data_IF_476481133732
#
_entry.id   IF_476481133732
#
_cell.length_a   1.000
_cell.length_b   1.000
_cell.length_c   1.000
_cell.angle_alpha   90.00
_cell.angle_beta   90.00
_cell.angle_gamma   90.00
#
_symmetry.space_group_name_H-M   'P 1'
#
loop_
_entity.id
_entity.type
_entity.pdbx_description
1 polymer ?
#
# COMPACT_ATOMS: atom_id res chain seq x y z
N UNK A 1 3.73 -2.51 0.19
CA UNK A 1 3.71 -0.72 0.74
C UNK A 1 2.49 0.18 0.95
N UNK A 2 1.72 -0.24 1.38
CA UNK A 2 0.20 -0.29 1.11
C UNK A 2 -0.75 0.80 1.26
N UNK A 3 -0.46 1.78 2.09
CA UNK A 3 -1.04 2.47 2.67
C UNK A 3 -0.40 4.22 3.24
N UNK A 4 -0.40 5.44 2.53
CA UNK A 4 0.47 6.39 2.61
C UNK A 4 0.04 7.67 2.61
N UNK A 5 0.03 8.47 3.63
CA UNK A 5 -0.38 9.66 3.84
C UNK A 5 0.58 10.76 3.25
N UNK A 6 0.35 11.51 2.51
CA UNK A 6 0.91 12.36 1.79
C UNK A 6 0.48 13.87 1.41
N UNK A 7 1.26 14.91 1.40
CA UNK A 7 0.89 16.35 0.84
C UNK A 7 2.19 16.41 -0.39
N UNK A 8 1.24 16.81 -1.49
CA UNK A 8 2.23 16.68 -2.90
C UNK A 8 1.57 18.08 -3.84
N UNK A 9 2.64 18.26 -4.66
CA UNK A 9 1.91 19.31 -5.99
C UNK A 9 2.62 18.73 -7.21
N UNK A 10 2.23 18.84 -7.91
CA UNK A 10 2.56 17.81 -9.47
C UNK A 10 2.49 19.42 -10.52
N UNK A 11 3.60 19.02 -11.77
CA UNK A 11 3.64 19.69 -12.48
C UNK A 11 4.55 19.61 -13.90
N UNK A 12 3.81 19.82 -14.92
CA UNK A 12 4.52 19.88 -16.08
C UNK A 12 6.13 20.07 -16.47
N UNK A 13 6.96 19.47 -17.72
CA UNK A 13 7.58 20.54 -17.76
C UNK A 13 7.65 21.54 -18.21
N UNK A 14 6.64 22.44 -18.76
CA UNK A 14 6.35 23.95 -18.81
C UNK A 14 6.26 24.64 -17.33
N UNK A 15 6.56 23.84 -16.36
CA UNK A 15 6.20 24.14 -15.09
C UNK A 15 4.73 25.00 -14.91
N UNK A 16 3.89 24.29 -15.50
CA UNK A 16 2.38 24.64 -15.55
C UNK A 16 2.11 23.26 -14.34
N UNK A 17 0.98 23.70 -13.26
CA UNK A 17 0.80 22.51 -12.24
C UNK A 17 -0.54 22.04 -12.77
N UNK A 18 -0.58 20.68 -12.58
CA UNK A 18 -1.91 20.25 -12.59
C UNK A 18 -2.32 19.40 -11.96
N UNK A 19 -2.11 19.16 -10.71
CA UNK A 19 -2.60 18.67 -9.29
C UNK A 19 -1.80 19.20 -8.32
N UNK A 20 -2.32 18.89 -7.08
CA UNK A 20 -2.02 19.85 -6.02
C UNK A 20 -2.73 19.02 -4.41
N UNK A 21 -2.20 18.76 -3.71
CA UNK A 21 -3.02 18.59 -1.87
C UNK A 21 -1.61 19.05 -0.52
N UNK A 22 -1.99 19.89 -0.12
CA UNK A 22 -0.83 20.45 1.14
C UNK A 22 -1.73 19.67 2.31
N UNK A 23 -3.12 19.67 1.77
CA UNK A 23 -3.52 19.51 3.05
C UNK A 23 -3.70 17.91 3.98
N UNK A 24 -2.99 16.91 2.71
CA UNK A 24 -2.42 15.76 2.77
C UNK A 24 -3.74 14.71 2.39
N UNK A 25 -3.73 13.47 1.78
CA UNK A 25 -4.44 12.81 1.67
C UNK A 25 -3.89 11.21 1.82
N UNK A 26 -4.60 9.92 2.07
CA UNK A 26 -4.34 8.67 1.49
C UNK A 26 -4.39 8.21 0.35
N UNK A 27 -3.31 7.65 -0.13
CA UNK A 27 -3.23 6.84 -1.00
C UNK A 27 -2.99 5.57 -0.46
N UNK A 28 -3.40 4.54 -0.90
CA UNK A 28 -3.08 2.63 -0.81
C UNK A 28 -2.99 2.04 -2.75
N UNK A 29 -2.49 1.03 -2.17
CA UNK A 29 -2.09 0.03 -3.36
C UNK A 29 -2.08 -1.13 -3.01
N UNK A 30 -2.52 -2.40 -3.49
CA UNK A 30 -3.26 -2.00 -5.04
C UNK A 30 -4.85 -1.78 -4.33
N UNK A 31 -5.78 -0.96 -4.90
CA UNK A 31 -7.30 -0.24 -5.03
C UNK A 31 -8.03 -2.03 -4.56
N UNK A 32 -8.43 -1.82 -3.61
CA UNK A 32 -9.90 -2.57 -3.39
C UNK A 32 -11.35 -2.44 -3.36
N UNK A 33 -11.39 -1.03 -3.09
CA UNK A 33 -12.46 -0.06 -3.16
C UNK A 33 -12.33 0.57 -4.27
N UNK A 34 -13.77 0.76 -4.82
CA UNK A 34 -13.69 2.61 -5.86
C UNK A 34 -13.23 3.73 -5.04
N UNK A 35 -13.61 3.94 -3.98
CA UNK A 35 -12.70 4.98 -3.24
C UNK A 35 -11.84 4.91 -3.00
N UNK A 36 -10.47 3.74 -3.17
CA UNK A 36 -9.39 4.35 -2.71
C UNK A 36 -8.57 4.85 -3.53
N UNK A 37 -8.23 5.96 -3.43
CA UNK A 37 -6.93 6.64 -4.02
C UNK A 37 -6.15 5.72 -4.56
N UNK A 38 -5.37 5.53 -5.76
CA UNK A 38 -4.41 5.09 -6.28
C UNK A 38 -3.27 6.47 -6.73
N UNK A 39 -1.78 6.50 -6.73
CA UNK A 39 -1.17 7.22 -7.05
C UNK A 39 -0.25 6.04 -8.42
N UNK A 40 0.30 7.33 -9.37
CA UNK A 40 1.04 6.42 -10.05
C UNK A 40 2.18 6.18 -10.14
N UNK A 41 2.48 5.06 -10.78
CA UNK A 41 3.31 3.72 -10.39
C UNK A 41 5.15 4.14 -9.74
N UNK A 42 4.97 5.51 -10.08
CA UNK A 42 6.76 6.02 -10.24
C UNK A 42 6.71 7.20 -9.03
N UNK A 43 5.30 7.37 -8.21
CA UNK A 43 5.30 8.14 -7.53
C UNK A 43 5.00 7.37 -6.18
N UNK A 44 4.43 5.86 -6.25
CA UNK A 44 4.63 5.09 -5.06
C UNK A 44 6.16 4.78 -4.43
N UNK A 45 6.71 4.09 -5.84
CA UNK A 45 7.93 3.65 -5.69
C UNK A 45 8.82 5.20 -5.37
N UNK A 46 9.00 5.92 -5.44
CA UNK A 46 9.85 6.96 -4.80
C UNK A 46 9.38 6.86 -3.24
N UNK A 47 8.35 6.68 -2.73
CA UNK A 47 7.97 6.94 -1.24
C UNK A 47 8.90 5.94 -0.75
N UNK A 48 8.78 4.57 -1.45
CA UNK A 48 9.97 3.70 -0.46
C UNK A 48 11.02 4.17 -0.31
N UNK A 49 11.83 5.29 -0.13
CA UNK A 49 12.97 5.36 0.25
C UNK A 49 13.48 6.60 0.76
N UNK A 50 11.79 7.59 1.25
CA UNK A 50 11.83 8.40 1.73
C UNK A 50 11.35 7.90 3.32
N UNK A 51 11.92 8.58 4.60
CA UNK A 51 11.35 8.93 5.74
C UNK A 51 9.36 9.53 5.81
N UNK A 52 8.94 8.79 7.25
CA UNK A 52 8.09 9.41 7.71
C UNK A 52 7.98 11.03 8.67
N UNK A 53 6.97 11.36 9.14
CA UNK A 53 7.49 12.21 9.70
C UNK A 53 7.78 12.02 11.18
N UNK A 54 8.25 12.60 12.10
CA UNK A 54 8.37 12.49 13.58
C UNK A 54 7.84 12.39 14.59
N UNK A 55 6.59 13.71 13.66
CA UNK A 55 5.75 13.77 14.78
C UNK A 55 4.71 14.48 14.19
N UNK A 56 3.66 14.84 14.66
CA UNK A 56 2.20 15.61 13.92
C UNK A 56 1.66 16.04 15.40
N UNK A 57 0.93 17.58 15.07
CA UNK A 57 0.21 18.04 16.23
C UNK A 57 -0.81 19.10 15.66
N UNK A 58 -1.90 18.48 16.83
CA UNK A 58 -2.96 19.52 15.86
C UNK A 58 -3.29 20.94 17.09
N UNK A 59 -3.11 21.85 15.73
CA UNK A 59 -3.48 23.23 16.23
C UNK A 59 -4.63 23.27 16.96
N UNK A 60 -6.16 23.11 17.10
CA UNK A 60 -7.05 23.26 17.64
C UNK A 60 -7.63 24.23 16.96
N UNK A 61 -7.29 24.45 15.64
CA UNK A 61 -7.99 24.89 14.58
C UNK A 61 -8.32 23.87 13.31
N UNK A 62 -8.51 22.74 13.37
CA UNK A 62 -8.26 21.89 12.97
C UNK A 62 -7.50 21.35 11.47
N UNK A 63 -6.42 22.31 11.93
CA UNK A 63 -4.91 22.55 11.28
C UNK A 63 -3.96 21.35 11.76
N UNK A 64 -3.17 20.84 10.81
CA UNK A 64 -2.49 19.52 11.52
C UNK A 64 -0.70 20.13 11.29
N UNK A 65 0.19 20.23 12.35
CA UNK A 65 1.70 20.74 12.09
C UNK A 65 2.27 19.25 12.17
N UNK A 66 2.70 18.95 10.89
CA UNK A 66 3.57 17.62 10.59
C UNK A 66 4.90 18.38 10.55
N UNK A 67 6.01 17.50 11.34
CA UNK A 67 7.36 17.83 11.95
C UNK A 67 8.33 16.82 11.22
N UNK A 68 9.75 17.21 10.79
CA UNK A 68 10.39 16.41 10.83
C UNK A 68 10.22 14.98 9.34
N UNK A 69 9.39 15.40 8.27
CA UNK A 69 8.59 14.61 7.33
C UNK A 69 10.02 14.59 5.72
N UNK A 70 10.22 13.62 5.27
CA UNK A 70 10.45 13.26 3.88
C UNK A 70 9.89 14.38 2.93
N UNK A 71 10.88 15.08 2.81
CA UNK A 71 10.25 16.56 1.35
C UNK A 71 10.79 15.69 -0.01
N UNK A 72 10.98 15.73 -0.82
CA UNK A 72 11.21 14.97 -2.11
C UNK A 72 10.98 16.11 -3.22
N UNK A 73 11.65 15.91 -4.12
CA UNK A 73 11.16 16.39 -5.63
C UNK A 73 11.66 16.10 -6.44
N UNK A 74 11.06 15.31 -7.33
CA UNK A 74 11.07 13.67 -8.69
C UNK A 74 11.03 13.59 -9.64
N UNK A 75 11.67 13.73 -10.87
CA UNK A 75 11.17 13.83 -12.01
C UNK A 75 10.28 12.30 -12.29
N UNK A 76 9.43 12.00 -12.95
CA UNK A 76 8.73 10.49 -13.13
C UNK A 76 8.77 10.32 -14.73
N UNK A 77 9.65 9.14 -15.21
CA UNK A 77 9.29 9.44 -16.73
C UNK A 77 8.00 9.20 -17.19
N UNK A 78 7.41 8.90 -18.37
CA UNK A 78 5.71 8.85 -19.04
C UNK A 78 5.31 7.38 -18.45
N UNK A 79 6.27 6.43 -18.66
CA UNK A 79 5.86 4.99 -18.73
C UNK A 79 5.84 4.73 -17.26
N UNK A 80 5.98 5.50 -16.17
CA UNK A 80 6.19 5.55 -14.54
C UNK A 80 4.82 6.58 -14.19
N UNK A 81 4.41 7.13 -15.31
CA UNK A 81 3.06 8.17 -15.02
C UNK A 81 1.93 8.24 -15.35
N UNK A 82 1.62 9.30 -16.63
CA UNK A 82 0.32 9.01 -17.15
C UNK A 82 0.52 8.28 -18.62
N UNK A 83 1.56 7.95 -19.09
CA UNK A 83 2.04 7.29 -20.50
C UNK A 83 1.09 7.89 -21.68
N UNK A 84 0.23 6.93 -21.94
CA UNK A 84 -0.64 7.74 -23.23
C UNK A 84 -1.96 8.27 -22.51
N UNK A 85 -2.44 8.48 -21.53
CA UNK A 85 -3.39 9.39 -21.10
C UNK A 85 -3.37 10.72 -20.72
N UNK A 86 -4.25 11.31 -21.62
CA UNK A 86 -4.50 12.76 -21.65
C UNK A 86 -5.29 12.86 -20.24
N UNK A 87 -4.32 14.15 -19.45
CA UNK A 87 -4.99 14.83 -18.77
C UNK A 87 -5.03 16.63 -18.80
N UNK A 88 -5.39 16.81 -18.09
CA UNK A 88 -5.49 18.22 -17.75
C UNK A 88 -4.06 18.62 -17.45
N UNK A 89 -3.21 19.40 -18.62
CA UNK A 89 -1.64 19.77 -18.19
C UNK A 89 -0.73 18.84 -18.47
N UNK A 90 -1.62 17.63 -18.49
CA UNK A 90 -0.64 16.50 -18.94
C UNK A 90 -0.77 16.27 -20.46
N UNK A 91 0.74 15.94 -21.32
CA UNK A 91 0.49 15.65 -22.66
C UNK A 91 0.88 14.30 -22.72
N UNK A 92 0.18 13.23 -23.72
CA UNK A 92 0.64 12.11 -23.73
C UNK A 92 2.30 11.90 -23.78
N UNK A 93 2.72 10.93 -23.20
CA UNK A 93 3.85 10.56 -22.81
C UNK A 93 5.05 11.70 -22.44
N UNK A 94 4.75 12.64 -21.88
CA UNK A 94 5.76 13.14 -21.15
C UNK A 94 6.15 13.03 -20.00
N UNK A 95 7.46 13.42 -19.39
CA UNK A 95 7.60 13.39 -17.78
C UNK A 95 6.53 14.42 -17.53
N UNK A 96 6.87 14.17 -15.92
CA UNK A 96 6.36 15.01 -14.88
C UNK A 96 7.50 15.09 -13.72
N UNK A 97 6.75 15.75 -13.18
CA UNK A 97 7.53 16.52 -11.71
C UNK A 97 6.59 16.20 -10.76
N UNK A 98 6.89 16.13 -9.54
CA UNK A 98 6.28 16.13 -8.08
C UNK A 98 6.81 16.79 -7.04
N UNK A 99 7.15 17.77 -6.31
CA UNK A 99 7.00 17.52 -4.85
C UNK A 99 6.44 16.52 -3.99
N UNK A 100 6.94 15.69 -3.15
CA UNK A 100 6.21 15.16 -2.17
C UNK A 100 6.71 14.75 -0.68
N UNK A 101 5.71 15.48 0.09
CA UNK A 101 5.59 15.41 1.80
C UNK A 101 5.28 14.06 2.03
N UNK A 102 6.27 13.27 2.74
CA UNK A 102 5.55 11.87 3.35
C UNK A 102 5.28 12.31 4.74
N UNK A 103 4.04 11.75 4.94
CA UNK A 103 3.22 12.32 6.99
C UNK A 103 3.63 11.03 7.29
N UNK A 104 2.57 10.20 6.64
CA UNK A 104 2.39 8.55 7.55
C UNK A 104 2.39 7.47 6.33
N UNK A 105 2.59 6.15 7.01
CA UNK A 105 2.07 5.16 6.41
C UNK A 105 1.84 3.55 6.98
N UNK A 106 0.96 3.19 6.89
CA UNK A 106 0.73 1.95 7.43
C UNK A 106 0.61 1.02 6.37
N UNK A 107 0.65 0.09 7.25
CA UNK A 107 0.24 -1.54 6.79
C UNK A 107 -1.23 -1.94 6.85
N UNK A 108 -1.41 -2.66 5.78
CA UNK A 108 -2.90 -3.38 5.68
C UNK A 108 -3.47 -4.73 5.85
N UNK A 109 -4.48 -4.69 5.94
CA UNK A 109 -4.83 -6.15 5.71
C UNK A 109 -5.82 -5.79 4.48
N UNK A 110 -5.86 -6.10 2.97
CA UNK A 110 -6.31 -5.68 2.08
C UNK A 110 -7.99 -6.07 2.62
N UNK A 111 -7.97 -7.66 2.63
CA UNK A 111 -8.74 -8.62 2.03
C UNK A 111 -9.69 -8.72 3.51
N UNK A 112 -8.66 -8.31 4.75
CA UNK A 112 -9.39 -8.17 6.21
C UNK A 112 -9.55 -9.40 6.95
N UNK A 113 -8.98 -10.41 6.50
CA UNK A 113 -8.52 -11.88 7.38
C UNK A 113 -8.06 -11.43 8.67
N UNK A 114 -6.92 -10.56 9.21
CA UNK A 114 -6.14 -10.31 10.17
C UNK A 114 -4.69 -10.18 9.91
N UNK A 115 -4.55 -11.25 8.56
CA UNK A 115 -2.86 -11.46 8.34
C UNK A 115 -2.49 -9.96 7.57
N UNK A 116 -1.97 -9.16 7.84
CA UNK A 116 -1.19 -8.13 7.42
C UNK A 116 -0.31 -8.72 5.86
N UNK A 117 -0.98 -7.83 4.99
CA UNK A 117 -0.58 -7.99 3.47
C UNK A 117 0.77 -8.19 3.69
N UNK A 118 1.57 -7.36 4.17
CA UNK A 118 3.19 -7.31 4.00
C UNK A 118 3.93 -8.85 4.65
N UNK A 119 3.24 -9.74 5.29
CA UNK A 119 3.51 -11.07 5.99
C UNK A 119 3.30 -12.23 4.82
N UNK A 120 2.99 -12.34 4.01
CA UNK A 120 2.24 -12.49 2.37
C UNK A 120 3.06 -12.56 1.47
N UNK A 121 3.88 -12.28 1.74
CA UNK A 121 5.29 -12.03 0.41
C UNK A 121 6.09 -13.26 1.18
N UNK A 122 5.40 -15.04 1.03
CA UNK A 122 5.95 -15.92 1.03
C UNK A 122 7.24 -15.94 0.63
N UNK A 123 7.38 -15.45 -0.44
CA UNK A 123 9.00 -15.67 -0.61
C UNK A 123 10.32 -14.59 -0.72
N UNK A 124 9.64 -13.54 0.07
CA UNK A 124 10.64 -12.12 0.16
C UNK A 124 11.24 -11.63 -0.62
N UNK A 125 10.40 -11.65 -2.06
CA UNK A 125 10.85 -10.58 -3.38
C UNK A 125 9.85 -9.19 -3.46
N UNK A 126 8.99 -9.22 -2.18
CA UNK A 126 8.58 -7.87 -1.95
C UNK A 126 7.75 -7.39 -3.67
N UNK A 127 7.18 -8.69 -4.09
CA UNK A 127 5.94 -8.84 -5.06
C UNK A 127 5.17 -9.57 -4.78
N UNK A 128 4.26 -9.17 -3.79
CA UNK A 128 2.79 -9.49 -3.30
C UNK A 128 1.58 -10.20 -4.30
N UNK A 129 1.78 -9.73 -5.47
CA UNK A 129 1.03 -10.16 -6.08
C UNK A 129 1.81 -11.62 -6.86
N UNK A 130 2.59 -12.37 -6.58
CA UNK A 130 3.07 -13.77 -7.31
C UNK A 130 2.81 -14.74 -6.18
N UNK A 131 2.64 -14.22 -5.15
CA UNK A 131 2.29 -15.34 -4.50
C UNK A 131 0.64 -15.87 -4.22
N UNK A 132 0.62 -16.70 -4.84
CA UNK A 132 -0.74 -17.47 -4.98
C UNK A 132 -0.84 -19.00 -4.52
N UNK A 133 -1.13 -19.02 -2.97
CA UNK A 133 -1.06 -20.42 -2.27
C UNK A 133 -1.93 -21.73 -3.05
N UNK A 134 -2.90 -21.43 -3.29
CA UNK A 134 -3.97 -22.67 -4.03
C UNK A 134 -3.66 -22.68 -5.69
N UNK A 135 -2.83 -21.60 -6.15
CA UNK A 135 -3.42 -21.39 -7.48
C UNK A 135 -4.23 -20.80 -8.46
N UNK A 136 -5.52 -20.33 -7.62
CA UNK A 136 -6.71 -19.45 -8.43
C UNK A 136 -6.99 -18.39 -8.91
N UNK A 137 -5.17 -17.78 -8.99
CA UNK A 137 -4.95 -16.23 -9.92
C UNK A 137 -5.40 -15.38 -9.03
N UNK A 138 -5.94 -15.69 -7.55
CA UNK A 138 -5.79 -14.50 -6.52
C UNK A 138 -4.79 -14.44 -5.69
N UNK A 139 -3.80 -13.37 -5.23
CA UNK A 139 -2.53 -13.27 -4.28
C UNK A 139 -3.58 -13.80 -2.91
N UNK A 140 -2.50 -13.86 -2.44
CA UNK A 140 -3.05 -14.43 -1.00
C UNK A 140 -3.46 -13.31 -0.36
N UNK A 141 -2.66 -11.88 -0.10
CA UNK A 141 -3.38 -10.84 0.22
C UNK A 141 -4.36 -10.06 -0.17
N UNK A 142 -5.15 -11.12 -0.92
CA UNK A 142 -6.42 -10.69 -1.64
C UNK A 142 -7.49 -11.98 -1.63
N UNK A 143 -6.85 -12.79 -1.08
CA UNK A 143 -7.73 -13.99 -1.04
C UNK A 143 -7.97 -13.94 0.26
N UNK A 144 -9.52 -14.74 0.80
CA UNK A 144 -9.67 -15.10 2.01
C UNK A 144 -9.46 -16.62 2.42
N UNK A 145 -9.23 -17.59 1.85
CA UNK A 145 -8.90 -18.76 1.46
C UNK A 145 -7.75 -19.10 0.87
N UNK A 146 -6.63 -18.67 1.52
CA UNK A 146 -5.18 -18.55 0.85
C UNK A 146 -5.12 -19.87 0.12
N UNK A 147 -5.17 -21.29 0.90
CA UNK A 147 -5.04 -22.75 0.23
C UNK A 147 -5.88 -23.29 -0.25
N UNK A 148 -7.24 -22.49 0.03
CA UNK A 148 -8.39 -23.39 -0.87
C UNK A 148 -9.22 -24.24 -0.32
N UNK A 149 -9.16 -24.50 1.00
CA UNK A 149 -9.79 -25.66 2.05
C UNK A 149 -11.08 -25.60 2.14
N UNK A 150 -11.81 -24.45 2.03
CA UNK A 150 -13.06 -23.86 2.59
C UNK A 150 -13.20 -23.43 3.90
N UNK A 151 -12.07 -23.46 4.35
CA UNK A 151 -11.71 -22.61 5.62
C UNK A 151 -11.56 -21.14 5.70
N UNK A 152 -11.57 -20.02 6.19
CA UNK A 152 -10.87 -18.57 5.73
C UNK A 152 -9.78 -18.72 6.73
N UNK A 153 -8.67 -18.14 6.44
CA UNK A 153 -7.39 -17.38 6.42
C UNK A 153 -7.42 -17.12 8.09
N UNK A 154 -8.41 -16.36 8.16
CA UNK A 154 -8.64 -15.54 9.86
C UNK A 154 -9.53 -16.66 10.62
N UNK A 155 -10.06 -18.00 10.56
CA UNK A 155 -10.26 -18.94 11.28
C UNK A 155 -9.26 -19.90 11.69
N UNK A 156 -8.21 -19.92 11.40
CA UNK A 156 -7.22 -20.69 11.27
C UNK A 156 -5.81 -20.38 11.68
N UNK A 157 -5.83 -18.73 12.56
CA UNK A 157 -4.63 -18.03 13.27
C UNK A 157 -5.65 -17.84 14.30
N UNK A 158 -4.45 -17.43 15.29
CA UNK A 158 -4.85 -16.82 16.69
C UNK A 158 -4.95 -15.47 17.01
N UNK A 159 -5.87 -15.12 17.61
CA UNK A 159 -5.65 -13.59 18.43
C UNK A 159 -6.31 -14.00 19.77
N UNK A 160 -5.43 -12.60 20.21
CA UNK A 160 -5.79 -12.55 21.53
C UNK A 160 -6.94 -11.55 22.24
N UNK A 161 -7.52 -11.35 23.21
CA UNK A 161 -8.43 -11.38 23.95
C UNK A 161 -8.74 -9.69 23.56
N UNK A 162 -7.98 -8.88 22.98
CA UNK A 162 -8.51 -7.48 22.35
C UNK A 162 -8.74 -7.73 20.88
N UNK A 163 -8.22 -8.85 20.22
CA UNK A 163 -8.30 -9.05 19.26
C UNK A 163 -7.42 -8.69 17.70
N UNK A 164 -5.89 -8.32 18.47
CA UNK A 164 -4.44 -8.86 18.07
C UNK A 164 -3.93 -10.11 17.81
N UNK A 165 -3.03 -9.97 16.58
CA UNK A 165 -2.75 -10.94 15.70
C UNK A 165 -1.52 -11.45 16.81
N UNK A 166 -1.91 -13.05 16.99
CA UNK A 166 -1.03 -14.13 17.86
C UNK A 166 0.37 -14.75 17.09
N UNK A 167 1.01 -14.07 17.41
CA UNK A 167 2.76 -14.85 16.84
C UNK A 167 3.10 -15.92 17.79
N UNK A 168 3.94 -16.98 16.64
CA UNK A 168 3.49 -17.54 15.49
C UNK A 168 2.15 -18.05 15.42
N UNK A 169 1.99 -18.16 14.05
CA UNK A 169 0.71 -18.60 13.31
C UNK A 169 0.68 -19.90 13.90
N UNK A 170 -0.69 -20.54 13.88
CA UNK A 170 -1.27 -22.13 14.14
C UNK A 170 -0.10 -22.91 12.87
N UNK A 171 0.55 -24.22 12.86
CA UNK A 171 1.27 -24.91 12.41
C UNK A 171 0.61 -26.17 11.75
N UNK A 172 0.54 -27.21 10.41
CA UNK A 172 0.55 -28.19 10.56
C UNK A 172 1.53 -29.19 10.57
N UNK A 173 1.22 -30.12 10.75
CA UNK A 173 2.67 -31.53 10.87
C UNK A 173 3.48 -31.03 9.99
N UNK A 174 3.39 -30.93 8.76
CA UNK A 174 4.52 -30.02 7.52
C UNK A 174 5.20 -28.91 8.30
N UNK A 175 4.81 -28.24 9.41
CA UNK A 175 5.36 -27.03 9.70
C UNK A 175 4.95 -25.70 9.15
N UNK A 176 4.09 -25.96 7.71
CA UNK A 176 3.59 -25.07 7.44
C UNK A 176 2.45 -23.70 8.12
N UNK A 177 2.07 -23.00 8.07
CA UNK A 177 1.13 -22.08 8.47
C UNK A 177 -0.63 -22.56 8.00
N UNK A 178 -1.39 -23.13 8.60
CA UNK A 178 -2.43 -23.48 8.85
C UNK A 178 -3.08 -22.85 7.57
N UNK A 179 -3.11 -21.56 7.89
CA UNK A 179 -3.77 -20.61 6.27
C UNK A 179 -3.42 -21.12 4.66
N UNK A 180 -1.89 -21.96 4.59
CA UNK A 180 -1.28 -22.37 3.69
C UNK A 180 -0.90 -23.50 3.45
N UNK A 181 -1.62 -24.22 4.36
CA UNK A 181 -1.94 -26.38 3.66
C UNK A 181 -3.36 -26.23 4.03
N UNK A 182 -3.92 -26.90 2.94
CA UNK A 182 -4.83 -27.26 2.92
C UNK A 182 -5.51 -28.71 3.21
N UNK A 183 -4.00 -29.55 3.94
CA UNK A 183 -4.46 -30.61 4.53
C UNK A 183 -4.77 -30.79 5.85
N UNK A 184 -4.45 -29.25 6.54
CA UNK A 184 -5.20 -29.54 7.73
C UNK A 184 -5.80 -27.55 8.16
N UNK A 185 -6.58 -28.06 9.14
CA UNK A 185 -7.57 -26.53 9.77
C UNK A 185 -7.69 -26.69 11.03
#
# INVERSE_FOLDING_TARGET
MDSTFVGYKGWNLKNVVFDQNDFGMWFTFPAIYSSDAVSISGFRQILSVIKTEASAVENGDGTITHNDYGNVLVFIPSGLAYFSNVATNISQYAPIAFQIKLYSREERDHEGDKVPSYMEDLNGNNDYFDDDTDGDLLPDFLDYDDDGDDFLTKDEINVDANGDLLLPFPTCTSGTPKYLDSSCH
#
